data_IF_077381207108
#
_entry.id   IF_077381207108
#
_cell.length_a   1.000
_cell.length_b   1.000
_cell.length_c   1.000
_cell.angle_alpha   90.00
_cell.angle_beta   90.00
_cell.angle_gamma   90.00
#
_symmetry.space_group_name_H-M   'P 1'
#
loop_
_entity.id
_entity.type
_entity.pdbx_description
1 polymer ?
#
# COMPACT_ATOMS: atom_id res chain seq x y z
N UNK A 1 18.19 -4.21 -8.58
CA UNK A 1 17.83 -4.65 -6.95
C UNK A 1 18.56 -3.69 -6.14
N UNK A 2 17.91 -3.27 -5.25
CA UNK A 2 18.91 -2.71 -4.23
C UNK A 2 18.26 -3.19 -2.93
N UNK A 3 18.40 -4.51 -3.06
CA UNK A 3 19.06 -5.03 -1.32
C UNK A 3 20.29 -5.28 -1.08
N UNK A 4 20.12 -5.35 0.25
CA UNK A 4 21.40 -5.55 0.58
C UNK A 4 22.21 -6.62 0.58
N UNK A 5 23.33 -7.26 0.27
CA UNK A 5 23.55 -8.25 -0.45
C UNK A 5 22.80 -9.83 0.05
N UNK A 6 22.18 -9.69 1.43
CA UNK A 6 21.42 -11.36 1.91
C UNK A 6 20.25 -10.25 2.32
N UNK A 7 19.60 -9.78 2.22
CA UNK A 7 18.03 -9.69 2.21
C UNK A 7 17.24 -10.38 1.88
N UNK A 8 16.45 -10.68 2.42
CA UNK A 8 15.87 -11.72 1.80
C UNK A 8 14.06 -11.14 1.76
N UNK A 9 13.89 -11.18 0.50
CA UNK A 9 12.36 -10.51 0.24
C UNK A 9 11.32 -10.84 1.42
N UNK A 10 10.27 -9.85 1.06
CA UNK A 10 8.92 -9.94 2.04
C UNK A 10 9.33 -9.79 3.88
N UNK A 11 10.00 -8.88 4.08
CA UNK A 11 10.59 -8.89 5.66
C UNK A 11 9.63 -7.90 5.84
N UNK A 12 8.93 -6.97 5.79
CA UNK A 12 7.92 -6.86 6.39
C UNK A 12 6.12 -7.28 6.46
N UNK A 13 6.52 -8.19 5.13
CA UNK A 13 5.51 -9.07 5.52
C UNK A 13 5.44 -10.07 6.27
N UNK A 14 6.42 -10.42 6.62
CA UNK A 14 6.62 -11.70 7.97
C UNK A 14 6.52 -10.63 8.90
N UNK A 15 6.87 -9.32 8.93
CA UNK A 15 7.11 -8.60 10.78
C UNK A 15 5.44 -8.37 11.14
N UNK A 16 4.28 -8.22 9.21
CA UNK A 16 2.89 -7.88 9.89
C UNK A 16 1.98 -8.91 9.84
N UNK A 17 2.37 -9.95 9.16
CA UNK A 17 2.18 -11.72 9.96
C UNK A 17 2.44 -12.20 11.44
N UNK A 18 3.41 -11.79 11.74
CA UNK A 18 4.43 -12.60 13.57
C UNK A 18 3.59 -11.04 14.27
N UNK A 19 3.52 -9.89 13.93
CA UNK A 19 2.60 -8.92 14.86
C UNK A 19 0.97 -9.25 14.49
N UNK A 20 0.37 -9.67 13.62
CA UNK A 20 -0.72 -9.45 13.89
C UNK A 20 -1.48 -11.02 13.62
N UNK A 21 -1.36 -12.14 14.56
CA UNK A 21 -1.28 -13.14 14.71
C UNK A 21 -2.99 -14.14 13.90
N UNK A 22 -3.52 -13.12 13.58
CA UNK A 22 -4.90 -13.77 12.59
C UNK A 22 -5.13 -13.04 11.30
N UNK A 23 -4.25 -12.45 10.82
CA UNK A 23 -4.04 -11.62 9.75
C UNK A 23 -3.51 -12.09 8.47
N UNK A 24 -4.46 -12.03 7.50
CA UNK A 24 -4.01 -13.36 5.61
C UNK A 24 -3.31 -11.89 5.21
N UNK A 25 -2.23 -12.05 4.83
CA UNK A 25 -1.12 -11.04 4.31
C UNK A 25 -0.94 -11.42 3.04
N UNK A 26 -1.33 -10.01 2.49
CA UNK A 26 -0.95 -9.96 1.06
C UNK A 26 -0.02 -8.86 0.14
N UNK A 27 1.03 -9.39 -0.74
CA UNK A 27 2.25 -8.33 -1.01
C UNK A 27 2.16 -8.12 -2.26
N UNK A 28 2.44 -7.07 -2.76
CA UNK A 28 1.97 -6.75 -4.18
C UNK A 28 3.55 -6.09 -4.71
N UNK A 29 3.94 -6.64 -5.99
CA UNK A 29 5.62 -6.05 -6.31
C UNK A 29 5.65 -5.94 -7.91
N UNK A 30 5.93 -5.26 -8.61
CA UNK A 30 6.20 -5.25 -10.22
C UNK A 30 7.11 -6.25 -10.57
N UNK A 31 8.03 -6.70 -9.22
CA UNK A 31 9.28 -7.76 -9.79
C UNK A 31 8.64 -9.35 -9.39
N UNK A 32 8.30 -9.88 -10.33
CA UNK A 32 8.04 -11.61 -10.31
C UNK A 32 8.85 -12.35 -9.84
N UNK A 33 10.14 -11.82 -9.76
CA UNK A 33 11.09 -12.66 -9.11
C UNK A 33 11.25 -12.86 -7.39
N UNK A 34 11.00 -11.84 -7.29
CA UNK A 34 10.47 -11.60 -5.53
C UNK A 34 9.32 -12.29 -5.08
N UNK A 35 8.02 -13.29 -5.84
CA UNK A 35 7.26 -13.83 -5.47
C UNK A 35 6.92 -15.03 -4.77
N UNK A 36 6.87 -14.85 -3.59
CA UNK A 36 6.60 -16.31 -2.93
C UNK A 36 5.10 -16.65 -2.18
N UNK A 37 5.09 -17.33 -1.50
CA UNK A 37 3.74 -18.10 -0.60
C UNK A 37 4.41 -18.34 0.84
N UNK A 38 3.91 -18.24 1.56
CA UNK A 38 4.17 -18.90 3.11
C UNK A 38 3.28 -18.60 3.94
N UNK A 39 2.84 -19.42 4.95
CA UNK A 39 1.96 -19.45 6.33
C UNK A 39 1.44 -17.84 5.80
N UNK A 40 0.05 -17.81 5.71
CA UNK A 40 -0.68 -16.27 6.23
C UNK A 40 -0.20 -15.56 5.08
N UNK A 41 0.72 -15.56 3.88
CA UNK A 41 1.22 -14.64 3.34
C UNK A 41 1.06 -15.22 1.80
N UNK A 42 0.81 -14.21 0.65
CA UNK A 42 0.40 -14.48 -0.69
C UNK A 42 1.21 -13.01 -1.21
N UNK A 43 1.49 -13.54 -2.28
CA UNK A 43 2.26 -12.24 -3.19
C UNK A 43 1.95 -12.31 -4.56
N UNK A 44 1.25 -11.25 -5.20
CA UNK A 44 1.11 -11.37 -6.83
C UNK A 44 1.91 -10.30 -7.20
N UNK A 45 1.98 -10.51 -8.48
CA UNK A 45 2.54 -8.97 -9.64
C UNK A 45 1.53 -7.93 -9.60
N UNK A 46 2.23 -6.74 -9.82
CA UNK A 46 1.33 -5.20 -9.95
C UNK A 46 1.93 -4.39 -10.60
N UNK A 47 1.39 -3.68 -11.10
CA UNK A 47 1.77 -2.68 -11.86
C UNK A 47 1.24 -1.53 -11.57
N UNK A 48 1.72 -0.71 -10.20
CA UNK A 48 1.09 0.37 -9.45
C UNK A 48 0.62 1.51 -10.61
N UNK A 49 1.37 1.67 -11.59
CA UNK A 49 1.19 3.25 -12.34
C UNK A 49 -0.23 2.30 -12.92
N UNK A 50 -0.96 1.52 -13.13
CA UNK A 50 -1.86 0.75 -14.10
C UNK A 50 -2.90 0.88 -13.26
N UNK A 51 -3.88 1.75 -13.10
CA UNK A 51 -5.26 1.24 -12.08
C UNK A 51 -5.73 -0.13 -12.51
N UNK A 52 -6.12 -0.92 -14.10
CA UNK A 52 -6.11 -2.24 -13.91
C UNK A 52 -5.81 -2.82 -13.60
N UNK A 53 -3.92 -2.81 -13.60
CA UNK A 53 -3.22 -3.92 -12.68
C UNK A 53 -3.87 -4.05 -11.34
N UNK A 54 -4.26 -2.83 -10.37
CA UNK A 54 -4.87 -2.76 -9.35
C UNK A 54 -5.60 -3.73 -8.89
N UNK A 55 -7.20 -3.35 -10.13
CA UNK A 55 -8.19 -4.32 -9.75
C UNK A 55 -7.87 -5.55 -10.43
N UNK A 56 -7.46 -6.10 -11.38
CA UNK A 56 -6.70 -7.31 -10.99
C UNK A 56 -6.00 -8.20 -10.01
N UNK A 57 -5.17 -7.20 -9.35
CA UNK A 57 -4.93 -7.45 -8.00
C UNK A 57 -5.82 -7.92 -7.13
N UNK A 58 -7.02 -6.89 -6.54
CA UNK A 58 -8.16 -7.30 -6.20
C UNK A 58 -8.84 -8.46 -6.25
N UNK A 59 -8.82 -9.03 -7.27
CA UNK A 59 -9.22 -10.12 -8.32
C UNK A 59 -8.85 -11.17 -7.70
N UNK A 60 -7.89 -11.28 -7.61
CA UNK A 60 -6.17 -12.50 -7.16
C UNK A 60 -6.22 -12.64 -6.24
N UNK A 61 -6.74 -11.61 -5.49
CA UNK A 61 -7.07 -11.57 -3.61
C UNK A 61 -8.83 -11.84 -2.77
N UNK A 62 -9.14 -12.01 -4.18
CA UNK A 62 -10.38 -12.74 -4.03
C UNK A 62 -11.50 -11.59 -3.63
N UNK A 63 -11.32 -10.28 -4.25
CA UNK A 63 -12.20 -9.18 -3.61
C UNK A 63 -12.45 -8.99 -2.53
N UNK A 64 -11.89 -9.59 -1.41
CA UNK A 64 -12.30 -8.95 0.14
C UNK A 64 -11.61 -7.84 0.43
N UNK A 65 -12.26 -6.96 0.87
CA UNK A 65 -11.96 -5.51 1.48
C UNK A 65 -10.56 -5.44 2.54
N UNK A 66 -9.70 -5.06 2.73
CA UNK A 66 -8.52 -5.20 3.53
C UNK A 66 -9.05 -3.96 4.79
N UNK A 67 -8.64 -4.50 5.85
CA UNK A 67 -8.67 -3.58 6.93
C UNK A 67 -7.74 -3.09 6.78
N UNK A 68 -6.49 -2.89 6.84
CA UNK A 68 -4.79 -2.07 5.97
C UNK A 68 -4.84 -2.11 4.87
N UNK A 69 -4.58 -0.91 4.39
CA UNK A 69 -3.38 -1.04 2.60
C UNK A 69 -2.69 -0.12 3.09
N UNK A 70 -1.04 -0.32 2.65
CA UNK A 70 0.23 -0.13 3.14
C UNK A 70 0.75 0.22 1.62
N UNK A 71 0.92 1.47 1.06
CA UNK A 71 1.79 1.61 -0.22
C UNK A 71 2.83 2.18 0.43
N UNK A 72 4.14 1.42 0.36
CA UNK A 72 5.52 1.43 0.50
C UNK A 72 5.85 0.85 -0.94
N UNK A 73 6.05 1.56 -2.35
CA UNK A 73 6.34 0.75 -3.44
C UNK A 73 7.13 1.92 -4.05
N UNK A 74 7.06 2.18 -5.36
CA UNK A 74 7.71 3.93 -6.39
C UNK A 74 7.75 5.04 -6.08
N UNK A 75 7.01 4.87 -4.55
CA UNK A 75 7.10 6.57 -4.12
C UNK A 75 6.67 7.64 -5.01
N UNK A 76 6.38 7.08 -6.36
CA UNK A 76 5.99 7.96 -7.32
C UNK A 76 4.71 8.91 -7.19
N UNK A 77 4.34 10.18 -7.22
CA UNK A 77 3.04 10.71 -7.14
C UNK A 77 2.14 10.31 -7.68
N UNK A 78 2.17 9.51 -9.15
CA UNK A 78 1.55 8.99 -9.74
C UNK A 78 1.10 7.47 -9.33
N UNK A 79 2.00 6.60 -9.13
CA UNK A 79 1.54 5.72 -7.91
C UNK A 79 0.65 5.84 -6.53
N UNK A 80 1.21 6.47 -5.94
CA UNK A 80 0.43 7.23 -4.53
C UNK A 80 -1.02 7.75 -4.86
N UNK A 81 -1.19 8.11 -6.02
CA UNK A 81 -2.39 8.87 -6.39
C UNK A 81 -3.56 7.74 -6.76
N UNK A 82 -2.61 6.38 -8.06
CA UNK A 82 -3.30 5.12 -8.05
C UNK A 82 -3.87 4.50 -6.77
N UNK A 83 -2.91 4.38 -5.98
CA UNK A 83 -3.16 3.87 -4.45
C UNK A 83 -4.09 4.47 -3.40
N UNK A 84 -4.25 5.79 -3.32
CA UNK A 84 -5.19 6.30 -2.65
C UNK A 84 -6.79 6.27 -3.63
N UNK A 85 -6.60 6.31 -5.09
CA UNK A 85 -8.40 6.15 -5.60
C UNK A 85 -8.55 4.85 -5.65
N UNK A 86 -7.37 3.73 -5.73
CA UNK A 86 -7.63 2.19 -5.60
C UNK A 86 -8.25 1.63 -3.85
N UNK A 87 -7.35 2.70 -2.98
CA UNK A 87 -8.14 2.20 -1.77
C UNK A 87 -9.54 2.51 -0.95
N UNK A 88 -9.19 4.06 -1.41
CA UNK A 88 -10.77 4.31 -0.94
C UNK A 88 -11.82 4.11 -1.58
N UNK A 89 -11.92 3.74 -2.69
CA UNK A 89 -12.86 3.25 -3.87
C UNK A 89 -13.09 2.06 -3.81
N UNK A 90 -12.01 1.02 -3.33
CA UNK A 90 -12.42 -0.56 -3.95
C UNK A 90 -11.79 -0.98 -2.90
N UNK A 91 -10.35 -1.30 -2.23
CA UNK A 91 -10.02 -1.98 -1.53
C UNK A 91 -9.80 -1.95 0.10
N UNK A 92 -10.20 -0.50 0.25
CA UNK A 92 -9.92 -0.83 2.04
C UNK A 92 -11.72 -0.95 2.49
N UNK A 93 -11.89 -1.76 3.68
CA UNK A 93 -12.65 -1.50 4.21
C UNK A 93 -13.30 -0.80 4.84
N UNK A 94 -15.20 -0.48 5.27
CA UNK A 94 -15.35 0.46 6.79
C UNK A 94 -15.16 0.30 7.80
N UNK A 95 -14.23 1.65 8.21
CA UNK A 95 -13.31 1.59 9.12
C UNK A 95 -11.83 1.20 9.00
N UNK A 96 -11.85 0.87 8.07
CA UNK A 96 -10.04 0.72 7.67
C UNK A 96 -8.77 1.36 6.88
N UNK A 97 -7.66 1.25 7.29
CA UNK A 97 -6.61 2.11 7.15
C UNK A 97 -5.95 2.03 6.15
N UNK A 98 -5.81 3.02 5.28
CA UNK A 98 -4.80 3.40 4.24
C UNK A 98 -3.68 4.19 4.37
N UNK A 99 -2.40 3.30 4.73
CA UNK A 99 -1.09 4.41 4.95
C UNK A 99 -0.22 4.31 3.57
N UNK A 100 0.29 5.52 3.82
CA UNK A 100 1.27 6.19 2.50
C UNK A 100 2.27 6.34 2.94
N UNK A 101 3.42 5.28 2.44
CA UNK A 101 4.86 5.51 2.89
C UNK A 101 5.87 6.78 1.99
N UNK A 102 6.52 7.50 2.78
CA UNK A 102 7.90 8.34 2.58
C UNK A 102 7.20 9.49 1.00
N UNK A 103 6.37 9.69 1.89
CA UNK A 103 5.61 11.41 0.99
C UNK A 103 5.87 12.48 1.42
N UNK A 104 7.16 12.59 1.96
CA UNK A 104 7.61 13.83 2.89
C UNK A 104 9.13 14.60 2.40
N UNK A 105 10.06 13.50 1.23
CA UNK A 105 11.32 12.91 1.10
C UNK A 105 11.63 14.27 0.54
N UNK A 106 10.71 14.94 -0.40
CA UNK A 106 10.92 16.29 -1.56
C UNK A 106 10.41 17.14 -0.93
N UNK A 107 10.30 18.08 -0.69
CA UNK A 107 9.65 20.00 -0.68
C UNK A 107 8.86 19.82 -1.42
N UNK A 108 8.62 19.58 -3.03
CA UNK A 108 7.60 19.73 -4.20
C UNK A 108 6.69 18.69 -3.50
N UNK A 109 6.78 17.28 -3.38
CA UNK A 109 6.07 16.63 -2.95
C UNK A 109 4.93 16.59 -1.87
N UNK A 110 5.16 17.41 -0.48
CA UNK A 110 5.18 17.89 0.59
C UNK A 110 3.92 18.52 0.01
N UNK A 111 4.06 19.70 -0.79
CA UNK A 111 2.69 20.65 -1.29
C UNK A 111 1.80 20.11 -1.83
N UNK A 112 2.01 18.88 -2.43
CA UNK A 112 0.93 18.08 -3.16
C UNK A 112 0.60 16.97 -2.05
N UNK A 113 0.78 16.63 -1.12
CA UNK A 113 0.22 15.53 -0.48
C UNK A 113 -0.79 16.57 0.81
N UNK A 114 -0.17 17.71 1.17
CA UNK A 114 -1.31 18.56 1.94
C UNK A 114 -2.17 19.37 1.07
N UNK A 115 -2.28 19.44 -0.41
CA UNK A 115 -3.22 19.77 -1.13
C UNK A 115 -4.11 18.01 -1.24
N UNK A 116 -3.73 17.46 -1.10
CA UNK A 116 -4.18 15.70 -1.01
C UNK A 116 -5.39 15.83 0.33
N UNK A 117 -4.36 16.16 1.37
CA UNK A 117 -5.03 16.06 2.78
C UNK A 117 -6.11 16.97 3.09
N UNK A 118 -5.99 17.99 2.52
CA UNK A 118 -6.90 19.45 2.57
C UNK A 118 -8.55 18.92 1.80
N UNK A 119 -8.28 17.75 0.91
CA UNK A 119 -9.34 17.49 -0.41
C UNK A 119 -10.02 16.58 0.55
N UNK A 120 -9.09 15.91 0.67
CA UNK A 120 -9.68 13.91 1.51
C UNK A 120 -10.01 14.47 3.04
N UNK A 121 -9.83 15.24 3.74
CA UNK A 121 -10.22 16.05 5.44
C UNK A 121 -11.47 16.19 5.07
N UNK A 122 -11.68 17.37 3.68
CA UNK A 122 -13.61 17.69 3.55
C UNK A 122 -14.57 16.63 2.92
N UNK A 123 -14.11 15.51 2.96
CA UNK A 123 -15.15 13.93 2.81
C UNK A 123 -15.36 13.74 4.13
N UNK A 124 -16.71 13.90 4.78
CA UNK A 124 -17.22 13.42 5.39
C UNK A 124 -16.70 11.93 6.34
N UNK A 125 -16.84 10.91 5.36
CA UNK A 125 -16.49 9.29 5.43
C UNK A 125 -14.86 9.36 5.46
N UNK A 126 -14.15 10.41 6.00
CA UNK A 126 -12.67 9.82 5.65
C UNK A 126 -12.51 10.74 6.79
N UNK A 127 -10.88 10.31 7.65
CA UNK A 127 -10.43 11.24 8.20
C UNK A 127 -8.82 10.63 7.90
N UNK A 128 -7.90 11.74 7.86
CA UNK A 128 -6.54 11.69 7.53
C UNK A 128 -6.05 12.55 8.57
N UNK A 129 -4.49 12.23 8.58
CA UNK A 129 -3.30 12.26 9.73
C UNK A 129 -2.25 12.10 9.19
N UNK A 130 -1.38 13.28 9.23
CA UNK A 130 0.36 13.12 8.83
C UNK A 130 1.19 12.71 10.33
N UNK A 131 1.84 11.15 10.14
CA UNK A 131 2.67 10.92 11.20
C UNK A 131 3.86 11.14 10.81
N UNK A 132 4.81 12.06 11.45
CA UNK A 132 6.09 12.05 11.33
C UNK A 132 6.49 11.03 12.13
N UNK A 133 7.42 10.47 12.00
CA UNK A 133 8.76 9.56 12.46
C UNK A 133 9.27 10.68 13.42
N UNK A 134 9.84 10.30 14.40
CA UNK A 134 10.49 11.01 15.16
C UNK A 134 12.05 11.06 15.08
#
# INVERSE_FOLDING_TARGET
PTWGKKGRPGASLRAWRDYLPRAQIYGADYDPGIMFSEDRITTSVTDQMKPESLLKLFDTYGREKFDLVIDDGMHAIGTCLNMILFGIRTAVAPGGWLVIEDIGFKPAWRKVFNTIDLLLSTMPKLQTAWIKHP
#
